data_IF_112118062792
#
_entry.id   IF_112118062792
#
_cell.length_a   1.000
_cell.length_b   1.000
_cell.length_c   1.000
_cell.angle_alpha   90.00
_cell.angle_beta   90.00
_cell.angle_gamma   90.00
#
_symmetry.space_group_name_H-M   'P 1'
#
loop_
_entity.id
_entity.type
_entity.pdbx_description
1 polymer ?
#
# COMPACT_ATOMS: atom_id res chain seq x y z
N UNK A 1 -10.94 8.37 22.67
CA UNK A 1 -9.82 9.55 22.09
C UNK A 1 -10.36 9.16 20.37
N UNK A 2 -10.60 10.14 19.60
CA UNK A 2 -11.13 10.50 18.34
C UNK A 2 -9.75 9.87 17.91
N UNK A 3 -9.17 9.32 16.35
CA UNK A 3 -8.32 9.08 15.93
C UNK A 3 -8.37 10.71 15.26
N UNK A 4 -6.26 11.31 15.28
CA UNK A 4 -6.12 12.41 14.83
C UNK A 4 -6.49 12.28 13.44
N UNK A 5 -7.40 13.37 12.96
CA UNK A 5 -7.49 13.62 11.46
C UNK A 5 -6.02 13.13 10.79
N UNK A 6 -6.16 12.59 9.68
CA UNK A 6 -5.38 12.77 9.26
C UNK A 6 -4.98 13.77 8.08
N UNK A 7 -3.54 14.48 8.17
CA UNK A 7 -2.70 15.63 7.10
C UNK A 7 -2.24 14.48 5.93
N UNK A 8 -3.09 15.00 4.82
CA UNK A 8 -2.36 14.40 3.65
C UNK A 8 -1.14 15.65 3.52
N UNK A 9 -1.29 16.92 3.74
CA UNK A 9 -0.08 17.71 3.11
C UNK A 9 1.30 16.92 3.63
N UNK A 10 1.05 17.19 5.03
CA UNK A 10 2.02 17.04 5.69
C UNK A 10 2.68 15.04 5.20
N UNK A 11 1.83 14.02 5.19
CA UNK A 11 2.33 13.16 4.68
C UNK A 11 3.01 12.63 3.72
N UNK A 12 2.62 13.72 2.73
CA UNK A 12 3.33 13.76 1.27
C UNK A 12 3.96 14.19 1.22
N UNK A 13 4.35 15.14 2.22
CA UNK A 13 5.76 15.97 1.66
C UNK A 13 6.91 14.91 3.14
N UNK A 14 6.79 14.16 3.81
CA UNK A 14 7.53 13.16 4.49
C UNK A 14 8.05 12.27 3.05
N UNK A 15 6.84 11.64 2.41
CA UNK A 15 7.54 10.46 0.87
C UNK A 15 8.14 11.41 0.32
N UNK A 16 7.92 12.91 0.20
CA UNK A 16 8.90 13.30 -0.94
C UNK A 16 10.18 13.18 -0.78
N UNK A 17 10.41 13.85 0.16
CA UNK A 17 11.71 13.88 0.90
C UNK A 17 12.42 12.78 0.73
N UNK A 18 11.69 11.86 1.51
CA UNK A 18 11.91 10.26 1.20
C UNK A 18 12.42 9.79 -0.33
N UNK A 19 11.47 10.31 -1.08
CA UNK A 19 11.88 9.68 -2.48
C UNK A 19 13.33 10.78 -2.88
N UNK A 20 13.35 11.88 -2.69
CA UNK A 20 14.50 12.69 -2.90
C UNK A 20 15.69 12.53 -2.67
N UNK A 21 15.48 11.80 -1.17
CA UNK A 21 16.89 11.15 -0.62
C UNK A 21 16.99 9.72 -1.40
N UNK A 22 16.22 8.87 -1.08
CA UNK A 22 16.73 7.67 -2.30
C UNK A 22 17.26 8.38 -3.31
N UNK A 23 16.87 8.89 -4.85
CA UNK A 23 17.11 9.70 -5.69
C UNK A 23 18.77 10.55 -5.34
N UNK A 24 19.24 10.83 -4.64
CA UNK A 24 19.94 11.55 -4.28
C UNK A 24 21.13 10.27 -3.75
N UNK A 25 21.33 9.61 -3.29
CA UNK A 25 22.29 8.34 -3.51
C UNK A 25 21.97 7.62 -4.60
N UNK A 26 20.81 6.94 -5.14
CA UNK A 26 21.06 6.24 -6.09
C UNK A 26 19.98 6.98 -7.58
N UNK A 27 20.41 7.74 -8.14
CA UNK A 27 19.98 8.54 -9.39
C UNK A 27 18.97 7.62 -9.94
N UNK A 28 19.14 6.85 -10.63
CA UNK A 28 18.71 5.61 -11.42
C UNK A 28 17.37 4.90 -10.78
N UNK A 29 17.39 5.06 -9.37
CA UNK A 29 16.34 4.13 -8.54
C UNK A 29 15.01 3.79 -9.24
N UNK A 30 14.35 2.97 -9.51
CA UNK A 30 12.70 2.80 -9.18
C UNK A 30 12.57 2.52 -8.12
N UNK A 31 11.70 3.19 -7.86
CA UNK A 31 10.83 3.16 -6.74
C UNK A 31 9.08 2.36 -6.99
N UNK A 32 9.03 1.62 -5.64
CA UNK A 32 7.71 1.23 -6.05
C UNK A 32 7.21 1.23 -4.46
N UNK A 33 5.74 1.76 -4.71
CA UNK A 33 5.27 2.25 -3.29
C UNK A 33 4.12 1.04 -2.88
N UNK A 34 3.83 0.52 -1.55
CA UNK A 34 2.69 0.35 -1.49
C UNK A 34 1.98 1.08 -0.71
N UNK A 35 0.63 0.31 -1.22
CA UNK A 35 -0.49 1.58 -0.14
C UNK A 35 -0.75 0.54 1.13
N UNK A 36 -1.39 1.26 1.87
CA UNK A 36 -2.09 0.43 2.96
C UNK A 36 -2.90 -0.30 2.89
N UNK A 37 -2.56 -1.43 3.79
CA UNK A 37 -4.83 -2.53 4.04
C UNK A 37 -5.33 -1.25 4.43
N UNK A 38 -6.63 -2.19 4.41
CA UNK A 38 -7.67 -1.64 5.08
C UNK A 38 -7.56 -2.15 7.36
N UNK A 39 -8.01 -1.26 8.02
CA UNK A 39 -7.77 -2.04 9.07
C UNK A 39 -8.69 -1.58 9.72
N UNK A 40 -8.87 -1.19 11.63
CA UNK A 40 -9.62 -1.12 12.08
C UNK A 40 -8.10 -0.19 13.38
N UNK A 41 -8.48 0.79 14.06
CA UNK A 41 -8.12 2.07 15.02
C UNK A 41 -8.72 1.36 16.56
N UNK A 42 -8.33 1.14 17.15
CA UNK A 42 -8.70 0.72 18.72
C UNK A 42 -10.09 0.44 18.78
N UNK A 43 -10.36 -1.16 17.72
CA UNK A 43 -11.71 -2.17 18.00
C UNK A 43 -12.60 -1.35 16.67
N UNK A 44 -12.55 0.06 16.47
CA UNK A 44 -13.36 0.34 15.33
C UNK A 44 -12.82 0.53 13.63
N UNK A 45 -13.29 0.52 12.72
CA UNK A 45 -12.86 0.91 11.35
C UNK A 45 -11.84 1.90 11.48
N UNK A 46 -11.13 2.07 10.75
CA UNK A 46 -9.72 3.38 10.66
C UNK A 46 -10.55 4.15 9.56
N UNK A 47 -10.87 5.51 10.04
CA UNK A 47 -11.44 6.10 8.87
C UNK A 47 -10.17 6.99 8.06
N UNK A 48 -9.23 6.93 8.42
CA UNK A 48 -8.45 7.62 7.79
C UNK A 48 -8.06 6.54 6.27
N UNK A 49 -8.07 5.20 6.85
CA UNK A 49 -7.03 4.12 5.42
C UNK A 49 -7.26 4.42 4.25
N UNK A 50 -8.20 4.61 3.69
CA UNK A 50 -8.50 5.30 2.41
C UNK A 50 -7.80 6.31 2.16
N UNK A 51 -7.99 7.84 3.14
CA UNK A 51 -7.42 8.85 2.82
C UNK A 51 -5.69 7.97 2.42
N UNK A 52 -5.19 7.61 3.39
CA UNK A 52 -3.90 7.54 3.46
C UNK A 52 -3.49 6.95 2.17
N UNK A 53 -4.23 5.90 1.37
CA UNK A 53 -4.16 5.24 0.49
C UNK A 53 -4.02 6.20 -0.95
N UNK A 54 -5.40 7.35 -0.56
CA UNK A 54 -5.66 8.33 -1.89
C UNK A 54 -4.05 8.97 -2.19
N UNK A 55 -3.81 9.63 -0.90
CA UNK A 55 -2.39 10.07 -1.00
C UNK A 55 -0.96 9.41 -0.96
N UNK A 56 -1.29 8.00 -1.30
CA UNK A 56 -0.06 7.71 -1.69
C UNK A 56 -0.50 7.36 -3.16
N UNK A 57 -1.70 6.97 -3.85
CA UNK A 57 -1.78 7.05 -4.98
C UNK A 57 -1.26 8.36 -5.66
N UNK A 58 -1.50 9.42 -4.97
CA UNK A 58 -1.43 11.18 -5.77
C UNK A 58 0.14 11.26 -5.81
N UNK A 59 1.36 10.29 -5.28
CA UNK A 59 2.61 10.33 -5.61
C UNK A 59 2.67 10.20 -7.05
N UNK A 60 2.15 9.40 -7.68
CA UNK A 60 2.44 8.29 -8.35
C UNK A 60 2.60 9.21 -9.62
N UNK A 61 2.37 10.22 -10.22
CA UNK A 61 2.77 10.75 -11.83
C UNK A 61 3.62 12.00 -11.29
N UNK A 62 3.43 13.11 -10.39
CA UNK A 62 4.19 13.69 -9.75
C UNK A 62 5.97 13.99 -9.41
N UNK A 63 5.93 12.26 -8.96
CA UNK A 63 7.24 11.58 -8.32
C UNK A 63 7.31 10.78 -8.99
N UNK A 64 6.94 10.60 -10.08
CA UNK A 64 7.63 9.05 -11.23
C UNK A 64 7.79 7.96 -10.14
N UNK A 65 7.18 8.22 -9.76
CA UNK A 65 7.32 6.15 -8.56
C UNK A 65 6.05 5.23 -9.18
N UNK A 66 6.24 4.24 -9.01
CA UNK A 66 4.74 2.97 -9.36
C UNK A 66 4.27 2.99 -7.92
N UNK A 67 3.02 2.37 -7.71
CA UNK A 67 2.09 2.02 -6.18
C UNK A 67 1.61 1.34 -6.72
N UNK A 68 1.80 0.13 -5.88
CA UNK A 68 0.69 -1.37 -5.51
C UNK A 68 0.07 -0.69 -4.81
N UNK A 69 -1.58 -0.69 -5.43
CA UNK A 69 -2.98 -0.52 -4.51
C UNK A 69 -3.02 -1.81 -4.23
N UNK A 70 -2.46 -2.35 -2.91
CA UNK A 70 -2.60 -2.81 -1.90
C UNK A 70 -3.85 -2.91 -1.40
N UNK A 71 -4.48 -1.92 -1.05
CA UNK A 71 -5.64 -1.34 -0.23
C UNK A 71 -6.71 -2.22 -1.20
N UNK A 72 -6.82 -1.43 -2.37
CA UNK A 72 -8.09 -2.06 -3.10
C UNK A 72 -7.88 -4.01 -3.67
N UNK A 73 -6.47 -3.79 -3.94
CA UNK A 73 -6.52 -5.41 -4.67
C UNK A 73 -6.67 -6.49 -2.93
N UNK A 74 -6.58 -5.83 -1.92
CA UNK A 74 -7.38 -6.51 -0.72
C UNK A 74 -8.88 -6.33 -0.25
N UNK A 75 -9.61 -5.60 -1.19
CA UNK A 75 -11.25 -5.17 -1.45
C UNK A 75 -11.62 -4.14 -0.83
N UNK A 76 -10.44 -3.41 -0.20
CA UNK A 76 -10.70 -1.84 0.17
C UNK A 76 -11.53 -2.33 1.74
N UNK A 77 -12.60 -0.78 1.65
CA UNK A 77 -12.85 -0.60 3.05
C UNK A 77 -13.89 -1.91 3.63
N UNK A 78 -14.03 -2.46 4.42
CA UNK A 78 -13.99 -3.25 5.10
C UNK A 78 -13.55 -4.96 4.69
N UNK A 79 -12.25 -4.74 3.90
CA UNK A 79 -11.46 -5.82 3.94
C UNK A 79 -10.89 -6.82 5.05
N UNK A 80 -10.69 -5.99 5.94
CA UNK A 80 -9.88 -6.41 7.24
C UNK A 80 -10.58 -7.48 8.05
N UNK A 81 -11.92 -7.14 8.25
CA UNK A 81 -13.32 -7.85 8.33
C UNK A 81 -13.27 -9.25 7.70
N UNK A 82 -13.05 -8.82 6.71
CA UNK A 82 -13.46 -10.90 5.65
C UNK A 82 -12.15 -11.06 5.87
N UNK A 83 -10.93 -10.49 5.98
CA UNK A 83 -9.26 -11.35 6.08
C UNK A 83 -9.10 -11.90 7.44
N UNK A 84 -9.89 -11.27 8.55
CA UNK A 84 -9.92 -11.61 9.60
C UNK A 84 -10.81 -12.96 9.59
N UNK A 85 -11.96 -12.94 9.30
CA UNK A 85 -13.26 -14.12 8.97
C UNK A 85 -12.25 -15.07 8.65
N UNK A 86 -11.41 -15.07 7.74
CA UNK A 86 -10.90 -16.10 6.66
C UNK A 86 -9.68 -16.33 7.35
N UNK A 87 -9.31 -15.90 8.57
CA UNK A 87 -7.84 -16.18 9.36
C UNK A 87 -6.88 -15.92 8.90
N UNK A 88 -6.76 -14.69 8.42
CA UNK A 88 -5.79 -13.96 7.85
C UNK A 88 -5.14 -12.57 8.59
N UNK A 89 -5.90 -12.12 9.15
CA UNK A 89 -5.64 -10.93 9.75
C UNK A 89 -6.03 -11.37 11.37
N UNK A 90 -5.05 -10.88 12.16
CA UNK A 90 -5.28 -11.07 13.48
C UNK A 90 -6.81 -10.48 14.13
N UNK A 91 -6.60 -10.39 15.80
CA UNK A 91 -8.14 -9.95 16.45
C UNK A 91 -8.02 -8.45 16.68
N UNK A 92 -6.84 -8.24 16.42
CA UNK A 92 -6.91 -6.01 16.54
C UNK A 92 -7.11 -5.96 14.90
N UNK A 93 -7.45 -6.96 14.05
CA UNK A 93 -7.56 -6.00 12.83
C UNK A 93 -6.58 -5.20 12.36
N UNK A 94 -5.61 -5.39 12.86
CA UNK A 94 -4.51 -4.55 12.36
C UNK A 94 -3.39 -5.12 11.78
N UNK A 95 -3.06 -5.80 12.44
CA UNK A 95 -2.43 -7.40 12.07
C UNK A 95 -2.73 -8.06 11.35
N UNK A 96 -1.64 -8.58 9.96
CA UNK A 96 -1.88 -9.56 9.49
C UNK A 96 -1.62 -11.07 10.42
N UNK A 97 -1.89 -12.01 10.15
CA UNK A 97 -1.17 -13.08 10.54
C UNK A 97 -0.09 -13.78 9.77
N UNK A 98 0.49 -15.12 10.00
CA UNK A 98 1.24 -15.44 9.18
C UNK A 98 1.25 -15.96 7.65
N UNK A 99 -0.19 -16.38 7.31
CA UNK A 99 -1.05 -16.53 6.16
C UNK A 99 -1.04 -15.26 5.63
N UNK A 100 -1.48 -14.27 6.46
CA UNK A 100 -2.11 -13.32 5.48
C UNK A 100 -0.64 -12.70 5.28
N UNK A 101 0.32 -12.29 5.86
CA UNK A 101 1.65 -12.07 4.91
C UNK A 101 1.93 -12.79 3.85
N UNK A 102 1.83 -14.29 3.79
CA UNK A 102 2.31 -14.72 2.71
C UNK A 102 1.03 -14.45 1.64
N UNK A 103 -0.33 -14.59 1.55
CA UNK A 103 -0.75 -13.99 0.36
C UNK A 103 -0.36 -12.64 0.33
N UNK A 104 0.08 -11.53 0.94
CA UNK A 104 0.17 -10.46 0.21
C UNK A 104 1.92 -10.61 -0.32
N UNK A 105 2.25 -11.41 0.15
CA UNK A 105 3.60 -11.73 -0.79
C UNK A 105 3.39 -12.75 -2.13
N UNK A 106 2.24 -13.21 -2.26
CA UNK A 106 1.94 -13.93 -3.29
C UNK A 106 1.13 -13.04 -3.74
N UNK A 107 0.63 -12.00 -3.48
CA UNK A 107 -0.24 -11.15 -5.00
C UNK A 107 0.81 -10.37 -5.14
N UNK A 108 1.83 -9.94 -4.20
CA UNK A 108 2.77 -8.35 -5.15
C UNK A 108 3.20 -9.46 -5.92
N UNK A 109 4.23 -10.33 -5.21
CA UNK A 109 5.00 -11.50 -7.21
C UNK A 109 4.25 -11.57 -7.86
N UNK A 110 2.35 -11.82 -8.44
CA UNK A 110 1.59 -11.90 -8.88
C UNK A 110 1.68 -10.53 -9.94
N UNK A 111 1.79 -9.59 -9.54
CA UNK A 111 1.98 -7.97 -9.73
C UNK A 111 3.38 -7.80 -10.53
N UNK A 112 4.44 -8.03 -10.00
CA UNK A 112 5.86 -7.72 -10.62
C UNK A 112 5.81 -9.14 -11.75
N UNK A 113 5.12 -9.98 -11.32
CA UNK A 113 5.40 -10.77 -12.74
C UNK A 113 4.89 -10.22 -13.91
N UNK A 114 3.59 -9.91 -13.76
CA UNK A 114 2.44 -9.56 -14.72
C UNK A 114 2.95 -8.27 -15.08
N UNK A 115 3.58 -7.20 -14.57
CA UNK A 115 4.43 -5.91 -15.07
C UNK A 115 5.36 -6.57 -15.88
N UNK A 116 6.20 -7.21 -15.47
CA UNK A 116 7.62 -7.74 -16.06
C UNK A 116 7.43 -8.13 -17.41
N UNK A 117 6.15 -9.14 -17.47
CA UNK A 117 5.69 -9.89 -18.99
C UNK A 117 5.14 -8.82 -19.84
N UNK A 118 4.43 -7.91 -19.26
CA UNK A 118 3.57 -6.60 -19.55
C UNK A 118 5.17 -5.68 -20.55
N UNK A 119 6.04 -5.70 -19.86
CA UNK A 119 6.66 -4.70 -20.52
C UNK A 119 8.00 -5.29 -21.26
N UNK A 120 8.13 -6.61 -22.00
CA UNK A 120 8.71 -7.47 -22.70
C UNK A 120 8.88 -7.15 -24.47
N UNK A 121 9.58 -5.79 -24.91
CA UNK A 121 9.47 -5.21 -25.73
C UNK A 121 9.44 -7.10 -27.07
N UNK A 122 10.01 -7.56 -26.45
CA UNK A 122 10.78 -8.83 -27.17
C UNK A 122 9.85 -10.08 -27.57
N UNK A 123 8.34 -9.98 -28.38
CA UNK A 123 7.73 -10.53 -29.06
C UNK A 123 7.66 -9.96 -30.30
N UNK A 124 8.42 -10.25 -31.18
CA UNK A 124 8.21 -10.11 -32.85
C UNK A 124 6.37 -10.63 -33.16
#
# INVERSE_FOLDING_TARGET
MVPRRFDPSRFLDHYRRLIATIRAAVPDAEILLVSNNDSHYRYRHNPNAQAVRDAMLSLVAPERVACWDLYNHLGGKGSIDVLHAAGYAAADRLHMRKDGYILMGELLYEVLVRAALSHNPATP
#
